data_IF_150996919157
#
_entry.id   IF_150996919157
#
_cell.length_a   1.000
_cell.length_b   1.000
_cell.length_c   1.000
_cell.angle_alpha   90.00
_cell.angle_beta   90.00
_cell.angle_gamma   90.00
#
_symmetry.space_group_name_H-M   'P 1'
#
loop_
_entity.id
_entity.type
_entity.pdbx_description
1 polymer ?
#
# COMPACT_ATOMS: atom_id res chain seq x y z
N UNK A 1 18.73 -1.54 1.53
CA UNK A 1 17.46 -0.45 0.94
C UNK A 1 17.01 -0.34 1.53
N UNK A 2 17.13 1.20 1.42
CA UNK A 2 16.15 2.05 1.88
C UNK A 2 14.82 2.31 1.28
N UNK A 3 13.50 2.06 1.54
CA UNK A 3 12.68 2.42 1.13
C UNK A 3 12.29 3.41 0.62
N UNK A 4 12.51 4.40 1.62
CA UNK A 4 12.30 6.25 1.55
C UNK A 4 12.85 6.58 0.49
N UNK A 5 13.97 6.26 0.73
CA UNK A 5 14.92 6.50 -0.55
C UNK A 5 14.60 6.18 -1.63
N UNK A 6 14.54 4.86 -2.11
CA UNK A 6 13.84 4.42 -3.08
C UNK A 6 13.00 5.21 -3.89
N UNK A 7 11.56 5.20 -2.94
CA UNK A 7 10.25 5.76 -2.86
C UNK A 7 10.50 7.68 -3.22
N UNK A 8 11.53 7.96 -2.93
CA UNK A 8 11.96 9.37 -3.53
C UNK A 8 12.05 9.40 -4.61
N UNK A 9 12.77 8.74 -5.39
CA UNK A 9 13.24 8.15 -6.52
C UNK A 9 12.25 7.54 -7.68
N UNK A 10 11.57 7.25 -6.88
CA UNK A 10 10.42 6.96 -8.07
C UNK A 10 9.50 7.75 -8.08
N UNK A 11 9.11 8.29 -7.02
CA UNK A 11 8.08 9.26 -6.77
C UNK A 11 8.87 10.49 -7.89
N UNK A 12 9.83 11.30 -7.81
CA UNK A 12 10.03 11.85 -8.48
C UNK A 12 10.39 11.80 -10.43
N UNK A 13 10.28 10.65 -10.64
CA UNK A 13 10.02 9.80 -11.86
C UNK A 13 8.78 9.81 -12.18
N UNK A 14 7.96 9.43 -11.54
CA UNK A 14 6.48 9.58 -11.03
C UNK A 14 5.83 10.50 -11.53
N UNK A 15 6.11 11.40 -10.96
CA UNK A 15 5.21 13.13 -10.72
C UNK A 15 6.09 13.70 -12.39
N UNK A 16 6.87 13.36 -13.26
CA UNK A 16 7.59 13.80 -14.37
C UNK A 16 7.40 13.14 -15.33
N UNK A 17 6.22 12.00 -15.20
CA UNK A 17 6.10 11.02 -16.56
C UNK A 17 4.54 10.79 -16.69
N UNK A 18 4.02 10.90 -15.28
CA UNK A 18 2.33 11.47 -15.24
C UNK A 18 2.03 12.47 -14.58
N UNK A 19 2.12 14.12 -15.74
CA UNK A 19 1.93 15.56 -14.95
C UNK A 19 0.47 15.43 -14.90
N UNK A 20 -0.19 14.98 -15.43
CA UNK A 20 -1.65 14.84 -15.17
C UNK A 20 -2.13 13.90 -14.36
N UNK A 21 -1.74 13.16 -13.74
CA UNK A 21 -1.88 12.03 -12.76
C UNK A 21 -2.77 12.81 -11.65
N UNK A 22 -4.04 12.32 -10.86
CA UNK A 22 -4.63 12.58 -9.95
C UNK A 22 -4.51 11.53 -8.68
N UNK A 23 -4.65 11.75 -7.59
CA UNK A 23 -4.79 10.52 -6.21
C UNK A 23 -6.15 9.79 -6.66
N UNK A 24 -7.22 10.01 -7.08
CA UNK A 24 -7.61 9.30 -7.31
C UNK A 24 -7.46 8.42 -9.12
N UNK A 25 -7.25 8.88 -9.69
CA UNK A 25 -6.50 7.86 -10.72
C UNK A 25 -5.45 7.02 -10.00
N UNK A 26 -4.59 7.32 -9.69
CA UNK A 26 -3.81 6.25 -8.52
C UNK A 26 -4.21 5.32 -8.05
N UNK A 27 -5.65 5.65 -7.22
CA UNK A 27 -6.63 4.77 -6.20
C UNK A 27 -6.93 4.04 -7.01
N UNK A 28 -7.35 4.54 -8.39
CA UNK A 28 -7.90 3.39 -9.55
C UNK A 28 -7.09 2.27 -10.12
N UNK A 29 -6.12 2.64 -10.11
CA UNK A 29 -5.19 1.88 -10.74
C UNK A 29 -4.34 0.99 -9.16
N UNK A 30 -4.71 1.33 -8.29
CA UNK A 30 -3.91 0.44 -7.02
C UNK A 30 -5.60 -0.59 -6.70
N UNK A 31 -6.14 -0.03 -7.22
CA UNK A 31 -7.04 -0.93 -7.02
C UNK A 31 -7.64 -2.44 -8.33
N UNK A 32 -7.15 -1.76 -9.51
CA UNK A 32 -6.35 -3.08 -10.25
C UNK A 32 -5.34 -3.93 -10.02
N UNK A 33 -4.15 -3.39 -9.53
CA UNK A 33 -3.15 -4.23 -8.88
C UNK A 33 -3.99 -4.81 -7.88
N UNK A 34 -4.43 -4.48 -6.98
CA UNK A 34 -5.16 -5.52 -5.86
C UNK A 34 -5.61 -6.88 -6.68
N UNK A 35 -6.72 -6.45 -7.97
CA UNK A 35 -7.69 -7.89 -8.85
C UNK A 35 -6.45 -8.61 -9.62
N UNK A 36 -5.42 -7.95 -9.35
CA UNK A 36 -4.24 -8.60 -10.26
C UNK A 36 -3.63 -9.69 -9.44
N UNK A 37 -3.60 -9.32 -7.64
CA UNK A 37 -3.22 -9.99 -7.03
C UNK A 37 -3.85 -10.99 -6.22
N UNK A 38 -5.06 -10.63 -6.48
CA UNK A 38 -6.32 -11.79 -6.09
C UNK A 38 -6.81 -12.21 -7.20
N UNK A 39 -6.55 -12.06 -8.38
CA UNK A 39 -6.50 -13.64 -9.74
C UNK A 39 -5.12 -14.66 -9.58
N UNK A 40 -4.27 -13.76 -8.79
CA UNK A 40 -2.69 -14.80 -8.65
C UNK A 40 -2.81 -15.93 -6.91
N UNK A 41 -3.42 -15.07 -6.30
CA UNK A 41 -4.24 -15.69 -5.38
C UNK A 41 -4.71 -16.80 -5.79
N UNK A 42 -5.74 -16.48 -6.17
CA UNK A 42 -6.79 -17.70 -6.99
C UNK A 42 -6.47 -18.96 -7.62
N UNK A 43 -4.82 -18.95 -8.82
CA UNK A 43 -4.35 -19.27 -9.79
C UNK A 43 -2.89 -19.79 -8.57
N UNK A 44 -3.12 -19.78 -7.55
CA UNK A 44 -1.63 -19.74 -6.72
C UNK A 44 0.13 -20.04 -6.99
N UNK A 45 -0.71 -18.28 -8.06
CA UNK A 45 1.02 -17.82 -8.35
C UNK A 45 1.66 -17.14 -7.55
N UNK A 46 2.72 -17.42 -7.64
CA UNK A 46 3.72 -16.53 -6.94
C UNK A 46 4.49 -15.33 -7.73
N UNK A 47 3.83 -13.92 -7.89
CA UNK A 47 4.07 -13.19 -8.38
C UNK A 47 4.61 -11.82 -7.52
N UNK A 48 5.59 -11.33 -7.28
CA UNK A 48 5.84 -10.12 -5.99
C UNK A 48 5.57 -9.01 -6.79
N UNK A 49 5.89 -9.04 -8.43
CA UNK A 49 5.73 -7.78 -8.95
C UNK A 49 4.16 -6.63 -8.75
N UNK A 50 3.28 -7.45 -8.69
CA UNK A 50 1.82 -6.96 -8.24
C UNK A 50 1.51 -6.38 -7.04
N UNK A 51 2.58 -6.72 -6.41
CA UNK A 51 2.65 -5.89 -4.82
C UNK A 51 3.42 -4.90 -5.11
N UNK A 52 4.29 -5.08 -5.55
CA UNK A 52 5.13 -3.84 -5.64
C UNK A 52 4.25 -2.75 -6.63
N UNK A 53 3.99 -2.82 -7.67
CA UNK A 53 2.29 -2.15 -8.21
C UNK A 53 1.87 -1.47 -7.30
N UNK A 54 0.81 -2.29 -6.72
CA UNK A 54 -0.14 -1.89 -5.82
C UNK A 54 0.53 -1.31 -4.70
N UNK A 55 1.92 -1.51 -4.08
CA UNK A 55 2.54 0.14 -3.42
C UNK A 55 3.11 0.83 -3.92
N UNK A 56 3.36 0.83 -4.91
CA UNK A 56 3.85 1.95 -5.79
C UNK A 56 2.65 2.79 -5.98
N UNK A 57 1.61 2.62 -6.26
CA UNK A 57 0.06 3.11 -6.49
C UNK A 57 -0.04 3.85 -5.05
N UNK A 58 -0.13 3.30 -4.01
CA UNK A 58 -0.24 3.80 -2.85
C UNK A 58 0.45 4.96 -2.49
N UNK A 59 1.58 4.68 -2.91
CA UNK A 59 2.52 5.75 -2.44
C UNK A 59 2.19 7.24 -4.00
N UNK A 60 1.92 6.71 -4.68
CA UNK A 60 1.40 7.71 -5.43
C UNK A 60 0.02 8.54 -4.97
N UNK A 61 -1.17 8.31 -4.37
CA UNK A 61 -2.20 8.30 -3.77
C UNK A 61 -1.33 8.95 -3.13
N UNK A 62 -0.91 8.72 -2.02
CA UNK A 62 -0.56 9.40 -0.98
C UNK A 62 0.48 10.57 -1.03
N UNK A 63 1.18 10.42 -1.77
CA UNK A 63 2.05 12.33 -2.45
C UNK A 63 1.43 13.41 -3.30
N UNK A 64 0.37 12.49 -3.99
CA UNK A 64 -0.38 13.58 -4.58
C UNK A 64 -1.78 13.89 -3.92
N UNK A 65 -2.05 13.61 -2.94
CA UNK A 65 -2.21 14.10 -1.39
C UNK A 65 -1.69 15.20 -0.46
N UNK A 66 -0.42 15.45 -0.88
CA UNK A 66 0.65 15.81 -0.03
C UNK A 66 1.16 14.85 1.00
N UNK A 67 1.03 13.66 1.05
CA UNK A 67 1.40 13.42 2.31
C UNK A 67 3.20 12.39 1.94
N UNK A 68 3.98 12.46 2.71
CA UNK A 68 5.23 11.71 2.23
C UNK A 68 5.74 10.60 2.34
N UNK A 69 6.70 9.91 1.75
CA UNK A 69 6.24 8.72 2.37
C UNK A 69 6.93 8.26 3.43
N UNK A 70 7.63 9.04 4.15
CA UNK A 70 8.56 9.16 5.38
C UNK A 70 7.08 9.16 6.51
N UNK A 71 6.52 10.06 6.23
CA UNK A 71 4.74 10.08 7.20
C UNK A 71 3.94 8.98 6.72
N UNK A 72 4.13 8.23 6.04
CA UNK A 72 3.83 6.92 5.65
C UNK A 72 3.94 5.98 6.45
N UNK A 73 5.31 5.92 6.55
CA UNK A 73 6.59 4.79 7.27
C UNK A 73 6.35 5.62 8.74
N UNK A 74 6.26 6.19 9.40
CA UNK A 74 6.34 6.81 10.36
C UNK A 74 4.48 6.08 11.11
N UNK A 75 3.85 6.57 10.48
CA UNK A 75 2.32 6.14 10.86
C UNK A 75 2.18 4.67 10.89
N UNK A 76 2.78 3.82 9.96
CA UNK A 76 2.97 2.82 9.80
C UNK A 76 4.11 1.71 11.07
N UNK A 77 4.85 2.44 11.91
CA UNK A 77 5.34 2.01 13.17
C UNK A 77 4.68 2.19 14.17
N UNK A 78 3.89 3.13 13.77
CA UNK A 78 3.17 3.78 15.75
C UNK A 78 2.05 2.57 15.30
N UNK A 79 1.18 2.62 14.25
CA UNK A 79 -0.15 1.48 13.81
C UNK A 79 0.19 0.02 14.20
N UNK A 80 1.85 -0.22 13.81
CA UNK A 80 2.27 -1.56 14.38
C UNK A 80 2.21 -2.10 15.71
N UNK A 81 2.92 -0.89 16.54
CA UNK A 81 2.89 -0.72 17.75
C UNK A 81 1.84 -0.70 18.72
N UNK A 82 1.04 0.21 18.01
CA UNK A 82 -1.04 -0.33 18.74
C UNK A 82 -0.89 -1.74 18.61
N UNK A 83 -0.93 -2.05 17.14
CA UNK A 83 -1.51 -3.75 16.48
C UNK A 83 -1.04 -4.64 17.00
N UNK A 84 0.25 -4.57 18.47
CA UNK A 84 0.69 -5.64 19.01
C UNK A 84 0.08 -5.55 20.24
N UNK A 85 -0.60 -4.92 20.78
CA UNK A 85 -1.08 -4.66 21.92
C UNK A 85 -2.40 -4.69 21.91
N UNK A 86 -2.89 -5.01 20.88
CA UNK A 86 -4.29 -5.58 20.72
C UNK A 86 -4.87 -7.05 20.86
N UNK A 87 -5.93 -7.11 21.51
CA UNK A 87 -6.48 -8.78 21.62
C UNK A 87 -7.02 -8.79 19.96
N UNK A 88 -6.88 -10.18 19.59
CA UNK A 88 -7.18 -9.88 18.10
C UNK A 88 -8.38 -11.27 18.00
N UNK A 89 -9.48 -11.05 17.61
CA UNK A 89 -10.65 -12.59 17.03
C UNK A 89 -10.32 -12.67 15.95
N UNK A 90 -10.42 -14.62 15.34
CA UNK A 90 -10.29 -14.47 14.25
C UNK A 90 -12.06 -14.88 13.73
N UNK A 91 -12.20 -14.49 12.49
CA UNK A 91 -13.44 -14.50 11.35
C UNK A 91 -13.61 -16.05 10.98
N UNK A 92 -14.82 -16.31 10.54
CA UNK A 92 -15.36 -17.60 9.78
C UNK A 92 -14.73 -17.33 8.83
N UNK A 93 -14.35 -16.45 7.67
CA UNK A 93 -13.31 -15.77 6.67
C UNK A 93 -12.11 -16.13 6.67
N UNK A 94 -11.47 -16.59 7.95
CA UNK A 94 -9.95 -16.89 8.62
C UNK A 94 -9.27 -15.42 8.30
N UNK A 95 -10.22 -14.35 8.22
CA UNK A 95 -9.13 -12.65 8.62
C UNK A 95 -9.24 -12.38 10.14
N UNK A 96 -8.78 -11.34 10.75
CA UNK A 96 -8.73 -11.10 11.85
C UNK A 96 -9.34 -9.22 12.46
N UNK A 97 -9.99 -9.49 13.16
CA UNK A 97 -10.31 -8.51 13.82
C UNK A 97 -9.59 -7.98 15.35
N UNK A 98 -9.55 -6.86 15.30
CA UNK A 98 -9.45 -6.25 17.07
C UNK A 98 -10.23 -5.94 17.74
N UNK A 99 -10.89 -6.87 19.11
CA UNK A 99 -11.41 -6.70 19.85
C UNK A 99 -11.79 -5.39 20.23
N UNK A 100 -13.16 -4.47 20.09
CA UNK A 100 -12.89 -3.30 20.56
C UNK A 100 -13.68 -3.13 22.23
N UNK A 101 -12.63 -3.17 23.10
CA UNK A 101 -12.91 -2.70 24.43
C UNK A 101 -14.51 -1.65 24.47
#
# INVERSE_FOLDING_TARGET
MDIIALEKERLEWSLRTFTEATPMGSLQKAKEEIREIEEDITKNIKNPVEYADAIMCIFDVAARMGISAEEVMIAYEEKLTINMKRTWKKNSNNSYSHIKS
#
